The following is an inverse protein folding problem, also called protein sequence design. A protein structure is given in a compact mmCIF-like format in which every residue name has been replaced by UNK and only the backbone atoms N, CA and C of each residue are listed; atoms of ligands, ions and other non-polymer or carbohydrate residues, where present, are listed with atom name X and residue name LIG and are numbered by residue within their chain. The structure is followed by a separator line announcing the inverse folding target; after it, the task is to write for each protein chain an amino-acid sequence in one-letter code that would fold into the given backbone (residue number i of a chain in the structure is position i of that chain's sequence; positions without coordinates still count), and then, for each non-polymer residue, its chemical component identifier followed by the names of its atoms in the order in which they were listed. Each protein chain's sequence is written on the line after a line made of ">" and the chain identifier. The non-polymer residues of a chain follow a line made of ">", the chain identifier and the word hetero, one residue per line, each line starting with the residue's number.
data_IF_333948155926
#
_entry.id   IF_333948155926
#
_cell.length_a   1.000
_cell.length_b   1.000
_cell.length_c   1.000
_cell.angle_alpha   90.00
_cell.angle_beta   90.00
_cell.angle_gamma   90.00
#
_symmetry.space_group_name_H-M   'P 1'
#
loop_
_entity.id
_entity.type
_entity.pdbx_description
1 polymer ?
#
# COMPACT_ATOMS: atom_id res chain seq x y z
N UNK A 1 6.00 -19.87 -28.33
CA UNK A 1 6.76 -21.13 -27.06
C UNK A 1 7.37 -20.81 -26.63
N UNK A 2 8.53 -19.93 -27.37
CA UNK A 2 9.75 -20.41 -26.63
C UNK A 2 10.22 -19.03 -25.52
N UNK A 3 9.50 -17.95 -25.49
CA UNK A 3 9.55 -16.93 -24.38
C UNK A 3 8.88 -17.21 -22.69
N UNK A 4 7.99 -18.29 -22.91
CA UNK A 4 7.65 -18.50 -22.04
C UNK A 4 8.52 -19.69 -20.82
N UNK A 5 9.39 -19.86 -21.58
CA UNK A 5 10.57 -20.95 -20.50
C UNK A 5 12.16 -20.21 -20.19
N UNK A 6 11.76 -18.78 -20.51
CA UNK A 6 12.93 -18.19 -19.77
C UNK A 6 12.28 -17.26 -18.48
N UNK A 7 11.04 -17.12 -19.08
CA UNK A 7 10.34 -16.38 -17.32
C UNK A 7 10.01 -17.15 -16.48
N UNK A 8 10.26 -18.07 -16.42
CA UNK A 8 9.93 -19.90 -15.47
C UNK A 8 11.73 -19.86 -15.00
N UNK A 9 12.33 -19.42 -15.68
CA UNK A 9 13.94 -19.79 -15.61
C UNK A 9 14.32 -18.63 -14.75
N UNK A 10 14.25 -17.11 -14.73
CA UNK A 10 14.15 -16.34 -14.23
C UNK A 10 13.09 -15.75 -12.79
N UNK A 11 12.37 -16.72 -12.92
CA UNK A 11 11.68 -16.63 -11.51
C UNK A 11 12.00 -17.81 -10.57
N UNK A 12 12.69 -18.81 -10.70
CA UNK A 12 13.03 -20.18 -10.38
C UNK A 12 14.54 -19.62 -9.85
N UNK A 13 15.78 -18.83 -10.28
CA UNK A 13 17.03 -18.36 -9.83
C UNK A 13 16.56 -16.84 -8.66
N UNK A 14 15.30 -16.77 -8.12
CA UNK A 14 15.51 -15.92 -6.76
C UNK A 14 14.92 -16.20 -5.52
N UNK A 15 15.33 -17.81 -5.94
CA UNK A 15 14.55 -18.99 -4.37
C UNK A 15 15.89 -19.21 -3.64
N UNK A 16 16.96 -19.05 -4.32
CA UNK A 16 18.14 -19.42 -3.96
C UNK A 16 18.98 -18.90 -2.93
N UNK A 17 18.67 -17.58 -2.08
CA UNK A 17 19.78 -16.61 -1.54
C UNK A 17 18.77 -16.46 -0.12
N UNK A 18 18.00 -17.62 0.72
CA UNK A 18 17.85 -17.31 2.08
C UNK A 18 19.33 -17.86 2.88
N UNK A 19 20.20 -16.46 2.84
CA UNK A 19 21.13 -16.36 3.70
C UNK A 19 20.66 -16.46 5.17
N UNK A 20 20.66 -17.11 5.86
CA UNK A 20 20.61 -16.66 7.22
C UNK A 20 21.20 -15.56 7.64
N UNK A 21 20.40 -14.36 7.82
CA UNK A 21 20.66 -13.32 8.30
C UNK A 21 20.64 -12.72 9.93
N UNK A 22 21.70 -13.40 10.52
CA UNK A 22 22.04 -13.41 12.18
C UNK A 22 20.88 -11.96 12.82
N UNK A 23 20.28 -12.34 13.24
CA UNK A 23 19.45 -11.73 14.61
C UNK A 23 20.05 -9.99 14.89
N UNK A 24 20.20 -9.31 13.82
CA UNK A 24 20.07 -7.54 14.09
C UNK A 24 18.19 -7.74 14.43
N UNK A 25 17.45 -7.29 15.52
CA UNK A 25 16.67 -6.76 15.52
C UNK A 25 16.14 -5.52 15.24
N UNK A 26 16.31 -5.24 14.05
CA UNK A 26 15.83 -4.32 13.19
C UNK A 26 14.37 -4.49 13.31
N UNK A 27 13.71 -3.35 14.31
CA UNK A 27 12.63 -3.59 15.04
C UNK A 27 11.26 -2.75 13.74
N UNK A 28 11.55 -3.49 12.05
CA UNK A 28 10.89 -2.50 11.07
C UNK A 28 10.54 -4.35 10.76
N UNK A 29 9.15 -4.11 10.23
CA UNK A 29 8.49 -5.44 9.03
C UNK A 29 8.37 -4.59 8.20
N UNK A 30 8.41 -5.44 6.78
CA UNK A 30 8.26 -4.98 5.83
C UNK A 30 7.57 -6.04 4.57
N UNK A 31 7.14 -5.27 3.51
CA UNK A 31 6.96 -6.21 2.44
C UNK A 31 5.37 -5.60 1.34
N UNK A 32 5.69 -6.49 0.54
CA UNK A 32 4.40 -6.06 -0.87
C UNK A 32 2.56 -5.40 0.38
N UNK A 33 2.34 -4.89 -0.89
CA UNK A 33 0.75 -4.76 -0.53
C UNK A 33 0.07 -4.48 -1.68
N UNK A 34 -1.09 -5.10 -2.05
CA UNK A 34 -2.45 -4.72 -2.65
C UNK A 34 -3.07 -4.47 -2.70
N UNK A 35 -4.12 -3.26 -3.16
CA UNK A 35 -5.52 -2.87 -2.66
C UNK A 35 -6.28 -2.60 -4.06
N UNK A 36 -7.22 -2.56 -3.20
CA UNK A 36 -8.50 -1.64 -4.29
C UNK A 36 -8.78 -0.81 -3.55
N UNK A 37 -8.71 0.24 -4.01
CA UNK A 37 -9.13 1.53 -4.26
C UNK A 37 -10.56 2.15 -4.74
N UNK A 38 -11.63 3.15 -4.56
CA UNK A 38 -12.85 3.78 -5.35
C UNK A 38 -12.78 4.92 -4.88
N UNK A 39 -12.45 6.18 -5.60
CA UNK A 39 -12.14 7.75 -5.52
C UNK A 39 -12.44 8.03 -6.49
N UNK A 40 -14.14 8.82 -6.94
CA UNK A 40 -14.52 9.03 -8.25
C UNK A 40 -13.91 8.18 -9.20
N UNK A 41 -13.57 6.66 -9.28
CA UNK A 41 -13.63 5.85 -9.79
C UNK A 41 -12.97 4.55 -9.58
N UNK A 42 -12.48 3.67 -10.48
CA UNK A 42 -11.89 2.38 -9.68
C UNK A 42 -9.95 2.63 -9.76
N UNK A 43 -9.64 2.13 -8.70
CA UNK A 43 -8.06 1.89 -8.78
C UNK A 43 -7.29 0.69 -7.92
N UNK A 44 -6.56 -0.17 -8.73
CA UNK A 44 -5.42 -1.10 -8.27
C UNK A 44 -4.31 -0.48 -7.54
N UNK A 45 -4.30 -0.76 -6.45
CA UNK A 45 -2.99 -0.03 -5.38
C UNK A 45 -1.79 -1.59 -5.46
N UNK A 46 -0.66 -1.21 -5.76
CA UNK A 46 0.37 -1.65 -5.42
C UNK A 46 1.62 -1.06 -4.52
N UNK A 47 1.80 -1.84 -3.95
CA UNK A 47 3.11 -0.79 -2.97
C UNK A 47 4.32 -1.65 -1.97
N UNK A 48 4.81 -1.39 -2.23
CA UNK A 48 6.13 -1.72 -0.66
C UNK A 48 5.78 -0.72 0.25
N UNK A 49 5.89 -1.61 1.71
CA UNK A 49 5.67 -0.96 2.60
C UNK A 49 6.44 -1.14 3.92
N UNK A 50 6.63 -0.41 5.15
CA UNK A 50 7.37 -0.54 5.94
C UNK A 50 7.20 -0.10 7.30
N UNK A 51 6.55 -0.98 8.69
CA UNK A 51 5.92 -0.54 9.51
C UNK A 51 7.27 -0.91 10.91
N UNK A 52 7.05 -0.09 11.58
CA UNK A 52 7.71 0.23 12.87
C UNK A 52 7.03 0.72 14.09
N UNK A 53 7.29 -0.03 14.99
CA UNK A 53 6.78 0.30 16.39
C UNK A 53 7.40 1.91 16.73
N UNK A 54 6.52 3.12 17.16
CA UNK A 54 6.82 4.12 18.00
C UNK A 54 6.60 3.98 19.07
N UNK A 55 5.56 2.95 19.79
CA UNK A 55 5.92 2.66 21.09
C UNK A 55 5.43 0.94 21.12
N UNK A 56 5.16 0.51 22.32
CA UNK A 56 4.66 -0.90 22.41
C UNK A 56 3.17 -1.16 21.81
N UNK A 57 2.17 -0.03 21.88
CA UNK A 57 1.15 -0.42 20.97
C UNK A 57 0.81 0.48 20.20
N UNK A 58 1.32 1.28 19.59
CA UNK A 58 1.00 2.12 18.48
C UNK A 58 2.73 1.90 17.39
N UNK A 59 1.97 2.12 16.19
CA UNK A 59 2.64 1.41 14.53
C UNK A 59 2.77 2.55 13.88
N UNK A 60 3.71 3.22 13.45
CA UNK A 60 3.78 3.94 12.20
C UNK A 60 3.94 3.20 11.02
N UNK A 61 3.40 2.70 9.67
CA UNK A 61 3.58 2.37 8.25
C UNK A 61 3.73 3.46 7.33
N UNK A 62 5.11 3.30 6.23
CA UNK A 62 5.10 3.96 5.46
C UNK A 62 5.28 3.24 4.32
N UNK A 63 4.12 3.49 3.26
CA UNK A 63 4.17 2.90 1.91
C UNK A 63 4.29 4.02 1.00
N UNK A 64 4.93 3.13 -0.53
CA UNK A 64 5.30 3.46 -1.39
C UNK A 64 4.85 3.19 -2.46
N UNK A 65 4.39 3.23 -3.76
CA UNK A 65 3.57 2.38 -4.56
C UNK A 65 3.52 3.16 -5.64
N UNK A 66 2.27 2.37 -6.31
CA UNK A 66 1.23 3.20 -7.18
C UNK A 66 0.04 2.57 -7.61
N UNK A 67 -0.75 3.63 -8.16
CA UNK A 67 -2.77 3.37 -8.53
C UNK A 67 -2.19 3.52 -9.74
N UNK A 68 -2.82 1.70 -9.87
CA UNK A 68 -3.84 1.84 -11.32
C UNK A 68 -5.08 1.66 -11.81
N UNK A 69 -4.88 2.43 -13.18
CA UNK A 69 -6.70 2.64 -13.25
C UNK A 69 -6.83 2.65 -14.99
N UNK A 70 -8.29 2.45 -15.20
CA UNK A 70 -8.73 2.46 -16.35
C UNK A 70 -9.48 3.53 -16.84
N UNK A 71 -9.60 4.80 -16.70
CA UNK A 71 -10.57 5.46 -16.48
C UNK A 71 -10.84 6.33 -17.93
N UNK A 72 -11.76 6.59 -18.53
CA UNK A 72 -11.35 6.86 -20.00
C UNK A 72 -10.90 6.58 -21.02
N UNK A 73 -10.92 5.60 -21.23
CA UNK A 73 -10.32 4.68 -22.01
C UNK A 73 -8.96 4.47 -22.30
N UNK A 74 -8.23 5.19 -20.75
CA UNK A 74 -6.83 5.25 -20.82
C UNK A 74 -6.32 4.44 -19.59
N UNK A 75 -5.03 3.40 -19.88
CA UNK A 75 -4.51 3.49 -18.79
C UNK A 75 -3.31 4.29 -18.45
N UNK A 76 -3.69 4.43 -16.72
CA UNK A 76 -2.85 5.34 -15.93
C UNK A 76 -2.30 5.09 -15.02
N UNK A 77 -0.85 5.39 -14.44
CA UNK A 77 -0.20 4.84 -13.19
C UNK A 77 -0.05 5.98 -12.57
N UNK A 78 -0.45 6.21 -11.43
CA UNK A 78 -0.19 6.96 -11.29
C UNK A 78 0.67 6.85 -9.51
N UNK A 79 1.65 7.50 -9.05
CA UNK A 79 2.38 7.22 -8.27
C UNK A 79 2.03 7.36 -6.65
N UNK A 80 2.20 6.85 -5.37
CA UNK A 80 1.67 7.12 -4.49
C UNK A 80 2.76 6.74 -3.23
N UNK A 81 2.52 8.08 -2.42
CA UNK A 81 3.08 7.99 -0.80
C UNK A 81 1.83 7.50 0.26
N UNK A 82 2.32 6.89 1.27
CA UNK A 82 1.06 6.97 2.52
C UNK A 82 1.94 6.83 3.79
N UNK A 83 1.45 7.70 4.67
CA UNK A 83 1.34 7.49 6.00
C UNK A 83 0.41 7.01 6.76
N UNK A 84 0.03 5.68 7.63
CA UNK A 84 -0.89 5.50 8.41
C UNK A 84 0.14 4.64 9.58
N UNK A 85 -0.80 5.47 10.61
CA UNK A 85 -0.62 5.80 12.18
C UNK A 85 -2.01 4.62 12.82
N UNK A 86 -1.10 3.35 13.51
CA UNK A 86 -2.38 2.51 14.20
C UNK A 86 -2.22 3.08 15.24
N UNK A 87 -3.52 3.19 16.06
CA UNK A 87 -3.76 3.74 17.25
C UNK A 87 -3.82 2.81 18.84
N UNK A 88 -3.83 1.40 17.89
CA UNK A 88 -3.50 0.68 19.05
C UNK A 88 -3.17 -1.06 18.38
N UNK A 89 -3.01 -1.73 19.36
CA UNK A 89 -2.50 -3.29 18.95
C UNK A 89 -3.31 -4.08 19.34
N UNK A 90 -4.72 -4.28 19.52
CA UNK A 90 -5.12 -5.22 19.76
C UNK A 90 -5.72 -6.33 18.55
N UNK A 91 -6.90 -7.03 18.59
CA UNK A 91 -7.23 -7.90 16.71
C UNK A 91 -7.71 -7.06 15.84
N UNK A 92 -8.10 -5.63 16.17
CA UNK A 92 -8.68 -4.97 15.22
C UNK A 92 -8.14 -3.38 15.68
N UNK A 93 -6.82 -2.99 15.04
CA UNK A 93 -6.53 -1.93 14.54
C UNK A 93 -6.98 -0.76 14.13
N UNK A 94 -7.48 0.30 15.12
CA UNK A 94 -7.95 1.72 14.40
C UNK A 94 -6.65 2.28 14.26
N UNK A 95 -6.84 2.39 12.60
CA UNK A 95 -5.98 3.91 12.01
C UNK A 95 -6.45 4.73 11.26
N UNK A 96 -5.19 6.09 11.17
CA UNK A 96 -5.85 6.95 10.06
C UNK A 96 -4.23 6.90 9.09
N UNK A 97 -5.27 7.17 7.83
CA UNK A 97 -3.92 7.26 6.87
C UNK A 97 -3.85 8.31 5.97
N UNK A 98 -2.95 8.86 5.81
CA UNK A 98 -2.67 10.27 4.76
C UNK A 98 -1.83 9.54 3.37
N UNK A 99 -2.64 9.64 2.01
CA UNK A 99 -2.15 9.34 1.25
C UNK A 99 -1.70 10.49 0.45
N UNK A 100 -0.49 10.93 -0.72
CA UNK A 100 -0.17 11.87 -1.59
C UNK A 100 0.33 10.76 -2.60
N UNK A 101 -0.43 11.70 -3.78
CA UNK A 101 -0.17 11.32 -5.34
C UNK A 101 0.09 12.76 -5.95
N UNK A 102 0.04 13.13 -6.96
CA UNK A 102 0.76 13.95 -7.96
C UNK A 102 -0.57 14.65 -8.09
N UNK A 103 -1.90 14.15 -8.31
CA UNK A 103 -2.68 14.87 -8.22
C UNK A 103 -3.87 15.32 -6.85
N UNK A 104 -3.59 14.52 -5.55
CA UNK A 104 -4.58 14.65 -5.03
C UNK A 104 -3.73 14.46 -3.39
N UNK A 105 -4.39 15.12 -2.34
CA UNK A 105 -4.19 14.40 -0.59
C UNK A 105 -4.99 14.04 -0.04
N UNK A 106 -4.92 12.39 0.04
CA UNK A 106 -6.15 12.08 0.54
C UNK A 106 -6.22 11.55 2.17
N UNK A 107 -6.79 12.19 3.19
CA UNK A 107 -7.16 11.39 4.28
C UNK A 107 -7.95 10.45 4.48
N UNK A 108 -7.91 9.57 5.47
CA UNK A 108 -8.90 8.42 5.84
C UNK A 108 -8.41 7.47 6.67
N UNK A 109 -9.32 6.96 7.67
CA UNK A 109 -9.25 6.90 8.83
C UNK A 109 -10.25 5.45 8.17
N UNK A 110 -9.71 4.18 9.43
CA UNK A 110 -9.79 2.45 9.12
C UNK A 110 -9.08 1.80 10.05
N UNK A 111 -10.01 0.41 9.82
CA UNK A 111 -9.41 -0.61 11.03
C UNK A 111 -8.99 -1.68 9.51
N UNK A 112 -7.61 -2.00 10.67
CA UNK A 112 -6.80 -3.44 10.12
C UNK A 112 -7.30 -4.07 10.91
N UNK A 113 -7.48 -5.77 9.98
CA UNK A 113 -7.33 -7.18 10.59
C UNK A 113 -5.51 -7.58 10.84
N UNK A 114 -4.78 -7.47 12.06
CA UNK A 114 -3.83 -7.94 12.19
C UNK A 114 -2.99 -7.32 11.29
N UNK A 115 -2.84 -6.04 10.92
CA UNK A 115 -2.40 -5.57 9.87
C UNK A 115 -1.57 -6.21 8.67
N UNK A 116 -2.97 -7.39 8.30
CA UNK A 116 -3.09 -8.25 6.90
C UNK A 116 -3.85 -7.63 6.38
N UNK A 117 -5.08 -7.57 6.51
CA UNK A 117 -6.60 -6.84 6.01
C UNK A 117 -6.64 -5.73 6.35
N UNK A 118 -6.96 -4.13 5.25
CA UNK A 118 -6.91 -3.21 5.66
C UNK A 118 -8.22 -2.56 5.06
N UNK A 119 -9.41 -2.09 5.68
CA UNK A 119 -10.55 -1.16 5.52
C UNK A 119 -9.98 0.35 5.71
N UNK A 120 -10.51 1.31 4.92
CA UNK A 120 -10.48 2.47 5.14
C UNK A 120 -11.63 3.13 4.48
N UNK A 121 -11.97 4.41 4.95
CA UNK A 121 -12.81 5.44 4.64
C UNK A 121 -12.32 6.80 4.50
N UNK A 122 -12.72 8.13 3.75
CA UNK A 122 -12.25 9.38 3.49
C UNK A 122 -12.36 9.61 2.42
N UNK A 123 -11.39 11.24 2.50
CA UNK A 123 -12.16 12.23 1.36
C UNK A 123 -10.40 12.69 0.85
N UNK A 124 -10.59 12.47 -0.75
CA UNK A 124 -9.31 13.02 -1.33
C UNK A 124 -9.43 14.75 -1.78
N UNK A 125 -8.41 15.51 -1.95
CA UNK A 125 -8.62 17.07 -2.03
C UNK A 125 -7.51 17.01 -3.11
N UNK A 126 -8.36 17.62 -4.22
CA UNK A 126 -7.50 17.97 -5.45
C UNK A 126 -6.06 19.00 -4.66
N UNK A 127 -5.39 18.45 -5.60
CA UNK A 127 -4.13 19.74 -5.06
C UNK A 127 -3.65 20.19 -7.02
N UNK A 128 -3.57 19.02 -8.11
CA UNK A 128 -3.52 19.62 -9.60
C UNK A 128 -4.37 18.28 -10.12
N UNK A 129 -5.20 19.35 -10.80
CA UNK A 129 -6.00 18.54 -11.97
C UNK A 129 -5.53 18.18 -12.85
N UNK A 130 -4.55 17.47 -13.45
CA UNK A 130 -4.27 16.85 -14.76
C UNK A 130 -5.02 17.40 -16.21
N UNK A 131 -4.82 18.98 -17.07
CA UNK A 131 -5.42 18.69 -17.98
C UNK A 131 -6.16 17.29 -18.52
N UNK A 132 -7.11 17.37 -18.81
CA UNK A 132 -7.59 15.72 -19.85
C UNK A 132 -7.43 14.85 -19.05
N UNK A 133 -7.47 14.84 -17.68
CA UNK A 133 -8.53 13.86 -16.81
C UNK A 133 -9.31 14.24 -16.14
N UNK A 134 -10.19 13.28 -15.55
CA UNK A 134 -11.54 13.77 -14.29
C UNK A 134 -10.27 13.56 -13.12
N UNK A 135 -11.45 14.85 -12.36
CA UNK A 135 -11.00 15.16 -11.21
C UNK A 135 -10.96 13.79 -10.26
N UNK A 136 -9.96 13.77 -9.31
CA UNK A 136 -10.01 12.47 -8.49
C UNK A 136 -10.52 12.79 -6.74
N UNK A 137 -11.24 13.94 -6.61
CA UNK A 137 -11.18 14.66 -5.49
C UNK A 137 -12.60 13.29 -4.75
N UNK A 138 -12.98 13.70 -3.73
CA UNK A 138 -14.19 13.60 -3.30
C UNK A 138 -13.73 12.45 -2.36
N UNK A 139 -15.07 11.38 -1.86
CA UNK A 139 -15.47 10.30 -1.01
C UNK A 139 -14.42 9.17 -1.73
N UNK A 140 -13.50 8.61 -0.70
CA UNK A 140 -12.95 7.31 -1.15
C UNK A 140 -13.09 6.18 0.03
N UNK A 141 -13.23 4.70 -0.56
CA UNK A 141 -13.28 3.62 -0.02
C UNK A 141 -12.22 2.75 -0.07
N UNK A 142 -11.23 1.90 0.14
CA UNK A 142 -9.82 0.93 0.51
C UNK A 142 -10.15 -0.27 1.03
N UNK A 143 -9.78 -1.22 0.16
CA UNK A 143 -9.61 -2.34 0.74
C UNK A 143 -8.12 -2.94 0.54
N UNK A 144 -7.25 -3.32 1.02
CA UNK A 144 -6.09 -3.76 1.16
C UNK A 144 -5.23 -4.90 1.67
N UNK A 145 -4.32 -5.58 1.19
CA UNK A 145 -3.43 -6.86 1.68
C UNK A 145 -2.43 -6.64 1.86
N UNK A 146 -2.00 -6.76 3.08
CA UNK A 146 -0.23 -6.49 3.35
C UNK A 146 0.27 -7.85 3.81
N UNK A 147 1.22 -8.28 2.62
CA UNK A 147 2.24 -9.19 2.76
C UNK A 147 3.33 -9.27 3.50
N UNK A 148 3.54 -9.76 4.77
CA UNK A 148 5.01 -9.22 5.68
C UNK A 148 5.67 -10.28 5.30
N UNK A 149 6.64 -10.13 4.57
CA UNK A 149 7.97 -10.65 4.30
C UNK A 149 8.52 -10.78 5.87
N UNK A 150 8.58 -10.27 6.59
CA UNK A 150 9.26 -10.54 7.60
C UNK A 150 8.21 -10.14 8.98
N UNK A 151 8.00 -11.81 9.69
CA UNK A 151 6.70 -11.62 11.33
C UNK A 151 7.70 -11.20 12.17
N UNK A 152 8.41 -10.67 12.98
CA UNK A 152 9.19 -10.61 13.74
C UNK A 152 9.78 -8.76 13.39
N UNK A 153 9.13 -7.97 14.99
CA UNK A 153 9.79 -6.86 15.40
C UNK A 153 11.49 -6.88 16.13
#
# INVERSE_FOLDING_TARGET
>A
MKVFYSLLLVLGLTVGQAHAQRNQNNGWIFGPSLGYQYQSGSFLKASGWGLFATNPSQFLKIDAGANFTWMMDKTTVIPELGLTYYLNNVAIWPFIKGEITPYTATAKAGVGLFNLLEFAAGYGFDINTKKDFKPIDGFTFSVGVNIPLKFHL
#
